data_IF_729102090789
#
_entry.id   IF_729102090789
#
_cell.length_a   1.000
_cell.length_b   1.000
_cell.length_c   1.000
_cell.angle_alpha   90.00
_cell.angle_beta   90.00
_cell.angle_gamma   90.00
#
_symmetry.space_group_name_H-M   'P 1'
#
loop_
_entity.id
_entity.type
_entity.pdbx_description
1 polymer ?
#
# COMPACT_ATOMS: atom_id res chain seq x y z
N UNK A 1 -5.64 -3.31 8.96
CA UNK A 1 -5.14 -2.14 7.92
C UNK A 1 -4.64 -0.96 7.91
N UNK A 2 -3.34 0.15 7.73
CA UNK A 2 -3.70 1.31 7.43
C UNK A 2 -3.67 1.63 6.01
N UNK A 3 -5.01 2.54 5.85
CA UNK A 3 -5.35 2.88 4.49
C UNK A 3 -5.02 4.51 4.47
N UNK A 4 -4.38 4.78 3.42
CA UNK A 4 -3.57 6.06 3.19
C UNK A 4 -4.47 6.96 1.64
N UNK A 5 -4.65 8.30 2.02
CA UNK A 5 -4.77 9.18 1.13
C UNK A 5 -4.31 10.01 0.34
N UNK A 6 -3.66 9.67 -0.56
CA UNK A 6 -2.60 10.66 -0.71
C UNK A 6 -2.57 11.98 -1.80
N UNK A 7 -1.73 13.03 -1.14
CA UNK A 7 -1.66 14.29 -1.01
C UNK A 7 -2.19 14.77 -2.26
N UNK A 8 -2.84 16.47 -2.27
CA UNK A 8 -2.96 16.78 -3.60
C UNK A 8 -1.79 17.27 -4.31
N UNK A 9 -0.53 17.27 -3.48
CA UNK A 9 0.58 17.73 -4.33
C UNK A 9 1.54 16.41 -5.25
N UNK A 10 0.46 15.41 -4.91
CA UNK A 10 1.20 14.11 -5.69
C UNK A 10 0.86 14.15 -6.99
N UNK A 11 1.74 14.29 -7.91
CA UNK A 11 1.97 14.00 -9.20
C UNK A 11 0.76 13.14 -10.01
N UNK A 12 0.78 11.99 -9.63
CA UNK A 12 0.31 10.65 -10.59
C UNK A 12 -0.68 10.64 -9.13
N UNK A 13 -1.91 10.05 -9.00
CA UNK A 13 -3.23 9.98 -8.31
C UNK A 13 -3.60 11.24 -7.29
N UNK A 14 -3.33 12.51 -7.07
CA UNK A 14 -3.83 13.15 -5.87
C UNK A 14 -5.07 12.57 -5.63
N UNK A 15 -4.66 13.04 -3.54
CA UNK A 15 -6.44 12.30 -3.33
C UNK A 15 -7.18 11.71 -3.65
N UNK A 16 -6.32 10.54 -4.22
CA UNK A 16 -6.97 9.08 -4.04
C UNK A 16 -6.33 8.11 -3.17
N UNK A 17 -7.44 7.53 -2.10
CA UNK A 17 -7.52 6.42 -1.21
C UNK A 17 -6.71 4.93 -1.90
N UNK A 18 -5.41 4.19 -1.30
CA UNK A 18 -4.83 3.56 -1.52
C UNK A 18 -4.21 3.00 -0.25
N UNK A 19 -3.66 1.69 -0.38
CA UNK A 19 -3.24 0.84 0.45
C UNK A 19 -1.96 1.59 1.48
N UNK A 20 -1.16 1.42 2.04
CA UNK A 20 -0.54 2.09 3.34
C UNK A 20 0.68 2.91 2.50
N UNK A 21 1.60 2.47 1.90
CA UNK A 21 3.13 3.27 1.15
C UNK A 21 2.83 2.38 -0.43
N UNK A 22 3.22 2.94 -1.53
CA UNK A 22 4.02 2.62 -2.76
C UNK A 22 4.90 3.29 -2.93
N UNK A 23 6.21 2.88 -3.77
CA UNK A 23 6.76 3.26 -3.95
C UNK A 23 8.16 2.82 -4.59
N UNK A 24 9.77 3.09 -4.84
CA UNK A 24 10.47 2.50 -6.09
C UNK A 24 12.02 2.74 -4.89
N UNK A 25 12.53 0.81 -4.91
CA UNK A 25 13.49 0.80 -4.56
C UNK A 25 14.71 1.96 -5.12
N UNK A 26 16.23 2.45 -4.24
CA UNK A 26 16.92 3.01 -4.93
C UNK A 26 17.81 1.91 -5.95
N UNK A 27 19.01 2.16 -6.23
CA UNK A 27 20.09 1.78 -6.83
C UNK A 27 20.81 0.33 -5.74
N UNK A 28 20.87 -0.63 -5.67
CA UNK A 28 21.60 -1.37 -4.60
C UNK A 28 20.30 -1.18 -3.61
N UNK A 29 19.51 -1.25 -3.12
CA UNK A 29 18.38 -1.30 -1.94
C UNK A 29 17.32 -2.49 -2.70
N UNK A 30 17.35 -3.56 -0.93
CA UNK A 30 16.39 -4.47 -1.24
C UNK A 30 15.17 -4.10 -1.52
N UNK A 31 13.65 -4.64 -1.59
CA UNK A 31 12.16 -3.96 -1.56
C UNK A 31 12.02 -4.16 0.29
N UNK A 32 12.66 -4.60 0.91
CA UNK A 32 12.58 -4.89 2.12
C UNK A 32 13.07 -3.21 3.22
N UNK A 33 14.31 -2.79 2.00
CA UNK A 33 15.01 -1.79 2.59
C UNK A 33 14.31 -0.58 1.65
N UNK A 34 13.68 -0.67 0.85
CA UNK A 34 12.81 0.37 -0.07
C UNK A 34 11.37 0.42 1.19
N UNK A 35 10.48 -0.59 1.27
CA UNK A 35 9.20 -0.84 2.34
C UNK A 35 10.10 0.39 3.47
N UNK A 36 10.99 -0.33 3.98
CA UNK A 36 11.33 0.38 5.75
C UNK A 36 11.74 2.14 5.33
N UNK A 37 12.02 2.21 4.34
CA UNK A 37 12.34 4.16 4.28
C UNK A 37 11.09 4.46 3.52
N UNK A 38 10.47 4.31 2.34
CA UNK A 38 9.16 4.60 2.46
C UNK A 38 8.17 5.00 3.73
N UNK A 39 8.10 3.70 4.27
CA UNK A 39 6.94 3.90 5.35
C UNK A 39 7.71 4.89 6.74
N UNK A 40 8.50 5.03 6.98
CA UNK A 40 9.95 6.29 7.56
C UNK A 40 9.57 7.56 7.43
N UNK A 41 9.51 7.88 5.77
CA UNK A 41 9.60 9.08 4.96
C UNK A 41 7.68 9.63 4.85
N UNK A 42 7.11 8.36 4.36
CA UNK A 42 5.61 8.78 4.15
C UNK A 42 5.09 8.75 5.30
N UNK A 43 5.08 8.06 6.77
CA UNK A 43 4.03 7.78 7.50
C UNK A 43 4.80 8.18 9.01
N UNK A 44 6.17 8.14 8.90
CA UNK A 44 6.86 8.48 10.27
C UNK A 44 6.91 7.51 10.70
N UNK A 45 7.15 6.12 10.73
CA UNK A 45 6.52 5.31 10.88
C UNK A 45 7.75 4.24 11.41
N UNK A 46 8.33 3.15 12.53
CA UNK A 46 8.73 1.99 12.24
C UNK A 46 7.95 0.81 12.31
N UNK A 47 8.47 -0.19 11.36
CA UNK A 47 7.60 -1.57 11.26
C UNK A 47 8.71 -2.94 11.64
N UNK A 48 7.84 -3.82 11.71
CA UNK A 48 8.51 -5.15 11.56
C UNK A 48 7.88 -6.26 10.87
N UNK A 49 8.46 -7.31 11.16
CA UNK A 49 8.18 -8.34 10.12
C UNK A 49 7.66 -8.16 8.91
N UNK A 50 8.27 -7.37 8.16
CA UNK A 50 8.12 -7.44 6.47
C UNK A 50 7.77 -8.82 6.21
N UNK A 51 7.10 -8.93 5.44
CA UNK A 51 6.62 -10.06 4.42
C UNK A 51 6.30 -10.29 3.17
N UNK A 52 6.88 -10.58 1.81
CA UNK A 52 6.06 -10.71 0.43
C UNK A 52 4.83 -11.23 0.61
N UNK A 53 3.80 -10.46 0.00
CA UNK A 53 2.04 -10.88 -0.34
C UNK A 53 1.79 -11.41 -1.77
N UNK A 54 2.56 -10.47 -2.60
CA UNK A 54 2.35 -10.67 -4.14
C UNK A 54 3.58 -10.30 -4.57
N UNK A 55 4.95 -11.63 -4.71
CA UNK A 55 6.14 -11.14 -5.36
C UNK A 55 6.05 -11.03 -6.83
N UNK A 56 5.26 -11.53 -7.61
CA UNK A 56 4.98 -11.49 -9.14
C UNK A 56 3.95 -10.29 -9.59
N UNK A 57 3.20 -9.16 -8.60
CA UNK A 57 2.38 -8.41 -9.11
C UNK A 57 3.30 -7.34 -10.43
N UNK A 58 2.08 -7.05 -11.28
CA UNK A 58 2.60 -6.06 -12.01
C UNK A 58 1.14 -5.47 -12.67
N UNK A 59 1.26 -4.24 -12.76
CA UNK A 59 0.44 -3.53 -13.08
C UNK A 59 0.77 -2.31 -14.30
N UNK A 60 -0.27 -2.01 -15.18
CA UNK A 60 -0.85 -0.41 -15.24
C UNK A 60 -1.57 -0.03 -15.88
N UNK A 61 -1.50 1.43 -15.18
CA UNK A 61 -2.76 2.24 -15.03
C UNK A 61 -2.56 3.67 -15.80
N UNK A 62 -4.05 4.26 -15.56
CA UNK A 62 -3.01 5.64 -16.35
C UNK A 62 -4.19 6.46 -15.51
N UNK A 63 -3.58 7.59 -14.66
CA UNK A 63 -3.96 8.67 -13.67
C UNK A 63 -4.79 9.74 -14.66
N UNK A 64 -6.07 10.25 -14.46
CA UNK A 64 -6.85 10.73 -14.67
C UNK A 64 -6.06 12.31 -15.87
N UNK A 65 -4.89 12.38 -14.99
CA UNK A 65 -4.11 13.72 -16.01
C UNK A 65 -3.11 13.04 -16.75
N UNK A 66 -3.11 11.92 -17.38
CA UNK A 66 -2.85 10.81 -18.68
C UNK A 66 -1.35 10.53 -18.03
N UNK A 67 -0.98 10.60 -16.73
CA UNK A 67 0.19 9.83 -16.50
C UNK A 67 -0.23 8.08 -16.72
N UNK A 68 0.73 7.47 -17.26
CA UNK A 68 0.91 6.63 -17.21
C UNK A 68 2.17 5.77 -16.13
N UNK A 69 1.62 4.48 -15.19
CA UNK A 69 2.35 3.72 -14.15
C UNK A 69 2.16 2.34 -14.94
N UNK A 70 3.34 1.95 -15.56
CA UNK A 70 3.54 0.62 -15.98
C UNK A 70 4.84 -0.28 -15.24
N UNK A 71 4.49 -1.13 -14.12
CA UNK A 71 5.33 -1.09 -13.36
C UNK A 71 5.25 -2.78 -12.60
N UNK A 72 7.00 -3.24 -12.15
CA UNK A 72 6.86 -4.26 -11.55
C UNK A 72 6.83 -3.85 -10.15
N UNK A 73 5.90 -4.30 -9.55
CA UNK A 73 5.77 -3.94 -8.00
C UNK A 73 5.30 -4.98 -6.63
N UNK A 74 6.06 -5.42 -6.75
CA UNK A 74 6.10 -6.72 -5.72
C UNK A 74 5.81 -6.42 -4.38
N UNK A 75 4.20 -7.12 -4.02
CA UNK A 75 3.43 -6.39 -2.72
C UNK A 75 4.11 -7.17 -1.33
N UNK A 76 4.25 -6.13 -0.35
CA UNK A 76 4.67 -6.54 1.27
C UNK A 76 3.30 -6.36 2.07
N UNK A 77 3.37 -7.10 3.05
CA UNK A 77 2.62 -7.12 4.15
C UNK A 77 3.82 -6.92 5.26
N UNK A 78 3.42 -5.60 6.45
CA UNK A 78 4.44 -5.49 7.53
C UNK A 78 3.28 -4.67 8.57
N UNK A 79 4.06 -5.08 9.68
CA UNK A 79 3.53 -4.47 11.31
C UNK A 79 3.88 -2.85 11.37
N UNK A 80 2.91 -2.38 11.21
CA UNK A 80 3.15 -0.93 12.51
C UNK A 80 3.92 -0.96 13.96
N UNK A 81 5.11 -0.71 14.65
CA UNK A 81 5.47 -0.87 15.56
C UNK A 81 5.71 0.62 16.54
N UNK A 82 5.06 1.45 16.02
CA UNK A 82 5.47 3.00 16.58
C UNK A 82 3.86 3.85 15.86
N UNK A 83 3.80 4.92 16.95
CA UNK A 83 2.99 6.14 16.20
C UNK A 83 2.79 6.65 14.80
N UNK A 84 1.77 6.76 13.93
CA UNK A 84 1.82 7.05 12.98
C UNK A 84 1.83 8.86 12.87
N UNK A 85 3.05 9.05 12.13
CA UNK A 85 3.02 10.59 11.93
C UNK A 85 3.29 10.91 10.15
N UNK A 86 2.32 11.33 9.95
CA UNK A 86 2.43 11.44 7.89
C UNK A 86 3.13 12.36 7.82
N UNK A 87 3.76 12.72 6.71
CA UNK A 87 4.49 13.44 6.10
C UNK A 87 3.19 14.02 5.13
N UNK A 88 2.84 15.37 5.26
CA UNK A 88 1.72 16.03 4.68
C UNK A 88 1.93 16.29 3.08
N UNK A 89 3.28 16.44 2.97
CA UNK A 89 3.79 16.46 1.38
C UNK A 89 3.15 15.14 0.51
N UNK A 90 3.07 13.89 1.00
CA UNK A 90 2.78 12.61 0.54
C UNK A 90 1.31 11.68 0.70
N UNK A 91 1.27 12.35 2.33
CA UNK A 91 -0.45 11.82 2.52
C UNK A 91 -0.76 12.81 3.54
N UNK A 92 -2.15 12.87 2.99
CA UNK A 92 -2.99 14.06 2.81
C UNK A 92 -4.27 13.24 4.11
N UNK A 93 -4.45 12.27 4.43
CA UNK A 93 -5.65 11.29 5.08
C UNK A 93 -4.81 10.21 5.71
N UNK A 94 -5.48 9.52 6.72
CA UNK A 94 -5.44 7.93 7.26
C UNK A 94 -6.37 7.32 7.62
N UNK A 95 -6.43 5.79 7.62
CA UNK A 95 -7.27 5.46 8.36
C UNK A 95 -7.16 3.66 8.83
N UNK A 96 -7.19 3.60 9.89
CA UNK A 96 -7.40 1.89 10.24
C UNK A 96 -8.54 1.48 10.25
N UNK A 97 -8.17 0.28 9.46
CA UNK A 97 -9.66 -0.45 8.83
C UNK A 97 -9.22 -2.09 9.02
N UNK A 98 -10.29 -2.62 9.36
CA UNK A 98 -10.43 -3.81 9.79
C UNK A 98 -10.12 -5.18 8.15
N UNK A 99 -9.16 -6.10 7.93
CA UNK A 99 -8.97 -6.02 6.86
C UNK A 99 -10.25 -6.62 5.88
N UNK A 100 -11.03 -7.57 6.21
CA UNK A 100 -12.09 -7.54 5.80
C UNK A 100 -13.05 -7.31 5.68
N UNK A 101 -12.95 -5.95 6.34
CA UNK A 101 -14.07 -4.89 5.64
C UNK A 101 -13.35 -3.96 4.47
N UNK A 102 -11.99 -3.84 4.45
CA UNK A 102 -11.53 -3.44 3.35
C UNK A 102 -11.89 -4.07 1.95
N UNK A 103 -10.93 -5.83 2.25
CA UNK A 103 -11.59 -6.45 0.94
C UNK A 103 -12.96 -6.14 0.38
N UNK A 104 -13.83 -6.08 1.33
CA UNK A 104 -15.68 -6.09 0.90
C UNK A 104 -15.63 -4.69 0.37
N UNK A 105 -14.83 -3.88 1.19
CA UNK A 105 -15.14 -2.13 0.19
C UNK A 105 -14.74 -1.98 -1.63
N UNK A 106 -13.33 -2.76 -1.27
CA UNK A 106 -12.82 -2.97 -2.60
C UNK A 106 -13.32 -3.61 -4.10
N UNK A 107 -14.11 -4.78 -3.10
CA UNK A 107 -14.72 -5.21 -4.13
C UNK A 107 -16.13 -4.70 -4.00
N UNK A 108 -17.04 -3.95 -3.62
CA UNK A 108 -18.11 -3.34 -3.83
C UNK A 108 -17.62 -2.03 -4.72
N UNK A 109 -17.11 -0.78 -4.17
CA UNK A 109 -16.53 0.06 -4.82
C UNK A 109 -15.05 0.36 -5.65
N UNK A 110 -14.83 -0.42 -6.46
CA UNK A 110 -13.34 -0.37 -6.17
C UNK A 110 -13.07 0.71 -6.94
N UNK A 111 -13.96 1.67 -7.93
CA UNK A 111 -13.83 2.93 -8.15
C UNK A 111 -13.55 4.17 -7.52
N UNK A 112 -13.23 3.70 -5.72
CA UNK A 112 -13.37 4.91 -4.81
C UNK A 112 -11.62 4.53 -4.63
N UNK A 113 -11.18 3.95 -5.14
CA UNK A 113 -9.31 3.44 -4.67
C UNK A 113 -8.74 2.94 -5.83
N UNK A 114 -7.42 3.45 -5.62
CA UNK A 114 -6.23 3.24 -6.82
C UNK A 114 -6.65 2.07 -7.31
N UNK A 115 -6.30 1.86 -8.45
CA UNK A 115 -6.76 0.70 -9.50
C UNK A 115 -5.53 -0.53 -8.63
N UNK A 116 -4.19 0.06 -8.45
CA UNK A 116 -3.22 -1.11 -7.98
C UNK A 116 -3.78 -2.01 -6.81
N UNK A 117 -4.49 -1.16 -5.59
CA UNK A 117 -5.17 -1.34 -4.34
C UNK A 117 -5.92 -2.66 -4.53
N UNK A 118 -7.10 -2.01 -5.70
CA UNK A 118 -7.49 -3.47 -6.20
C UNK A 118 -7.35 -4.48 -6.89
N UNK A 119 -6.25 -4.01 -8.03
CA UNK A 119 -5.59 -5.28 -8.29
C UNK A 119 -4.81 -6.42 -8.00
N UNK A 120 -4.32 -5.87 -6.79
CA UNK A 120 -3.40 -6.44 -5.48
C UNK A 120 -4.54 -7.80 -4.69
N UNK A 121 -5.89 -6.92 -4.29
CA UNK A 121 -6.83 -7.56 -3.73
C UNK A 121 -7.61 -8.23 -4.12
N UNK A 122 -7.27 -8.67 -5.55
CA UNK A 122 -8.31 -9.41 -6.56
C UNK A 122 -7.40 -10.88 -6.52
N UNK A 123 -6.20 -10.91 -6.85
CA UNK A 123 -5.60 -12.04 -6.45
C UNK A 123 -6.08 -12.97 -4.97
N UNK A 124 -6.67 -14.13 -5.40
CA UNK A 124 -6.91 -14.83 -4.40
C UNK A 124 -5.42 -15.10 -3.07
N UNK A 125 -4.06 -15.70 -3.68
CA UNK A 125 -3.07 -16.09 -2.80
C UNK A 125 -2.80 -14.73 -2.47
N UNK A 126 -2.57 -13.63 -2.65
CA UNK A 126 -2.05 -12.16 -2.20
C UNK A 126 -3.34 -12.29 -0.92
N UNK A 127 -4.38 -12.13 -1.16
CA UNK A 127 -5.50 -12.11 0.07
C UNK A 127 -4.99 -13.28 1.13
N UNK A 128 -5.23 -14.38 0.70
CA UNK A 128 -4.88 -15.46 1.54
C UNK A 128 -3.52 -15.09 2.62
N UNK A 129 -2.23 -14.80 1.74
CA UNK A 129 -1.37 -14.39 2.60
C UNK A 129 -1.34 -13.11 3.32
N UNK A 130 -2.01 -12.13 3.08
CA UNK A 130 -2.45 -11.12 3.90
C UNK A 130 -3.23 -11.30 4.82
N UNK A 131 -4.54 -12.52 5.17
CA UNK A 131 -5.21 -12.94 6.06
C UNK A 131 -4.35 -13.58 7.12
N UNK A 132 -3.52 -14.90 6.61
CA UNK A 132 -2.27 -15.37 7.16
C UNK A 132 -0.95 -14.28 8.36
N UNK A 133 -0.57 -13.08 7.17
CA UNK A 133 0.03 -12.59 7.87
C UNK A 133 -0.79 -11.70 9.21
N UNK A 134 -1.72 -11.44 8.81
CA UNK A 134 -3.02 -11.06 10.43
C UNK A 134 -3.13 -11.76 11.23
N UNK A 135 -3.16 -13.45 10.89
CA UNK A 135 -3.52 -14.23 11.63
C UNK A 135 -2.44 -14.58 12.68
N UNK A 136 -1.26 -14.34 12.05
CA UNK A 136 0.29 -14.88 12.93
C UNK A 136 0.52 -13.78 13.71
N UNK A 137 0.05 -12.18 13.43
CA UNK A 137 0.71 -11.23 14.96
C UNK A 137 -0.42 -11.15 15.48
N UNK A 138 -1.34 -11.70 15.34
CA UNK A 138 -2.63 -12.15 17.06
C UNK A 138 -2.53 -13.39 17.86
N UNK A 139 -1.64 -14.26 17.08
CA UNK A 139 -0.87 -15.46 18.34
C UNK A 139 0.63 -14.87 18.80
#
# INVERSE_FOLDING_TARGET
MLVTRRSLGKKAWPGVWTNSVCGHPQQGETFEQAVTRRCRFELGVEISDIAPVHPAFRYRAVAPNGIVENEVCPVYAARVVSEVQPNDDEVMDYQWVDLATMLSALAATPWAFSPWMVLEAENRDARQALTDFVARLRG
#
